data_IF_661614516082
#
_entry.id   IF_661614516082
#
_cell.length_a   1.000
_cell.length_b   1.000
_cell.length_c   1.000
_cell.angle_alpha   90.00
_cell.angle_beta   90.00
_cell.angle_gamma   90.00
#
_symmetry.space_group_name_H-M   'P 1'
#
loop_
_entity.id
_entity.type
_entity.pdbx_description
1 polymer ?
#
# COMPACT_ATOMS: atom_id res chain seq x y z
N UNK A 1 -10.29 -5.34 3.27
CA UNK A 1 -10.68 -4.68 2.27
C UNK A 1 -12.17 -4.49 3.07
N UNK A 2 -11.96 -3.25 2.84
CA UNK A 2 -13.43 -2.19 2.56
C UNK A 2 -14.65 -2.80 2.08
N UNK A 3 -16.05 -2.50 2.25
CA UNK A 3 -17.64 -3.57 1.42
C UNK A 3 -16.87 -2.15 -0.16
N UNK A 4 -16.86 -1.11 0.14
CA UNK A 4 -16.76 -0.90 -0.98
C UNK A 4 -15.48 -1.19 -2.26
N UNK A 5 -14.46 -2.04 -1.84
CA UNK A 5 -13.22 -1.91 -2.67
C UNK A 5 -13.72 -3.49 -3.15
N UNK A 6 -14.18 -4.56 -2.10
CA UNK A 6 -14.92 -5.43 -3.14
C UNK A 6 -15.66 -5.57 -3.63
N UNK A 7 -16.85 -4.27 -4.13
CA UNK A 7 -17.97 -3.67 -5.33
C UNK A 7 -17.11 -3.46 -6.27
N UNK A 8 -16.04 -2.32 -6.04
CA UNK A 8 -15.13 -1.81 -7.26
C UNK A 8 -14.43 -3.29 -8.04
N UNK A 9 -14.02 -4.37 -7.20
CA UNK A 9 -13.29 -5.30 -7.16
C UNK A 9 -14.11 -6.38 -8.17
N UNK A 10 -15.35 -6.90 -7.89
CA UNK A 10 -16.58 -7.34 -8.46
C UNK A 10 -16.40 -6.98 -9.60
N UNK A 11 -16.90 -5.64 -10.35
CA UNK A 11 -17.34 -4.31 -11.41
C UNK A 11 -16.18 -4.99 -12.07
N UNK A 12 -15.21 -4.68 -11.97
CA UNK A 12 -13.76 -4.75 -12.71
C UNK A 12 -13.40 -6.82 -12.84
N UNK A 13 -13.88 -7.63 -11.95
CA UNK A 13 -13.74 -9.00 -12.43
C UNK A 13 -15.15 -9.61 -13.27
N UNK A 14 -15.94 -8.70 -13.64
CA UNK A 14 -17.36 -8.97 -13.96
C UNK A 14 -16.77 -8.81 -16.00
N UNK A 15 -16.23 -7.08 -15.99
CA UNK A 15 -15.95 -6.70 -17.15
C UNK A 15 -14.85 -7.60 -17.96
N UNK A 16 -14.16 -8.29 -16.79
CA UNK A 16 -13.08 -9.36 -17.44
C UNK A 16 -13.57 -10.19 -17.96
N UNK A 17 -14.71 -11.02 -17.09
CA UNK A 17 -15.04 -12.52 -17.53
C UNK A 17 -16.27 -12.41 -18.49
N UNK A 18 -17.23 -11.38 -18.60
CA UNK A 18 -17.88 -10.97 -19.89
C UNK A 18 -17.18 -10.67 -20.88
N UNK A 19 -15.92 -10.36 -21.30
CA UNK A 19 -15.21 -10.23 -22.19
C UNK A 19 -14.02 -11.38 -22.70
N UNK A 20 -13.55 -12.36 -21.57
CA UNK A 20 -12.59 -12.89 -21.94
C UNK A 20 -13.45 -14.19 -21.76
N UNK A 21 -14.91 -14.96 -21.36
CA UNK A 21 -15.14 -15.77 -20.82
C UNK A 21 -16.91 -15.50 -20.67
N UNK A 22 -17.33 -15.11 -22.51
CA UNK A 22 -18.39 -14.72 -22.38
C UNK A 22 -19.58 -15.55 -21.84
N UNK A 23 -19.62 -17.11 -22.26
CA UNK A 23 -20.15 -18.01 -22.06
C UNK A 23 -20.49 -18.75 -20.70
N UNK A 24 -18.93 -18.37 -19.81
CA UNK A 24 -19.02 -18.68 -18.02
C UNK A 24 -20.08 -17.52 -17.67
N UNK A 25 -19.70 -16.30 -18.07
CA UNK A 25 -20.64 -15.10 -17.77
C UNK A 25 -22.29 -15.39 -17.46
N UNK A 26 -22.55 -15.54 -19.10
CA UNK A 26 -24.38 -16.24 -19.30
C UNK A 26 -24.67 -17.39 -18.79
N UNK A 27 -23.75 -18.59 -18.73
CA UNK A 27 -24.13 -19.62 -18.05
C UNK A 27 -24.49 -18.96 -16.52
N UNK A 28 -23.60 -18.85 -15.67
CA UNK A 28 -23.75 -17.94 -14.52
C UNK A 28 -25.11 -17.21 -14.12
N UNK A 29 -25.22 -15.85 -15.07
CA UNK A 29 -26.06 -15.50 -15.22
C UNK A 29 -27.38 -16.24 -15.10
N UNK A 30 -27.54 -16.95 -15.88
CA UNK A 30 -28.67 -18.06 -16.08
C UNK A 30 -28.95 -18.92 -14.97
N UNK A 31 -28.01 -18.75 -13.52
CA UNK A 31 -27.86 -19.98 -12.31
C UNK A 31 -27.68 -21.16 -12.61
N UNK A 32 -26.94 -21.50 -13.80
CA UNK A 32 -26.24 -22.72 -13.20
C UNK A 32 -25.15 -22.78 -12.62
N UNK A 33 -25.54 -24.13 -12.04
CA UNK A 33 -24.77 -24.41 -10.68
C UNK A 33 -22.97 -24.23 -11.20
N UNK A 34 -22.85 -25.44 -11.81
CA UNK A 34 -21.22 -25.50 -12.61
C UNK A 34 -20.57 -23.95 -12.78
N UNK A 35 -21.36 -23.34 -13.46
CA UNK A 35 -21.08 -21.72 -13.54
C UNK A 35 -20.58 -20.94 -12.49
N UNK A 36 -21.40 -21.00 -11.67
CA UNK A 36 -21.43 -20.63 -9.88
C UNK A 36 -20.38 -20.83 -9.69
N UNK A 37 -19.63 -22.26 -9.60
CA UNK A 37 -18.87 -23.08 -8.68
C UNK A 37 -17.53 -21.97 -9.06
N UNK A 38 -17.62 -21.92 -10.76
CA UNK A 38 -16.22 -21.79 -11.27
C UNK A 38 -15.85 -20.30 -11.22
N UNK A 39 -17.27 -19.41 -11.21
CA UNK A 39 -16.89 -18.25 -11.43
C UNK A 39 -16.88 -18.01 -10.01
N UNK A 40 -17.11 -18.39 -8.64
CA UNK A 40 -16.64 -17.98 -7.24
C UNK A 40 -15.17 -18.56 -7.23
N UNK A 41 -14.66 -19.47 -8.07
CA UNK A 41 -13.49 -20.00 -7.56
C UNK A 41 -12.31 -19.08 -7.88
N UNK A 42 -12.28 -18.71 -9.73
CA UNK A 42 -12.20 -17.63 -10.40
C UNK A 42 -12.19 -15.89 -9.75
N UNK A 43 -13.50 -15.46 -8.82
CA UNK A 43 -13.03 -14.03 -8.38
C UNK A 43 -12.58 -14.69 -6.51
N UNK A 44 -12.31 -16.05 -5.95
CA UNK A 44 -11.69 -15.97 -5.45
C UNK A 44 -10.24 -15.82 -5.82
N UNK A 45 -9.58 -16.26 -6.64
CA UNK A 45 -8.45 -16.44 -7.80
C UNK A 45 -8.09 -14.89 -7.91
N UNK A 46 -8.74 -14.46 -8.13
CA UNK A 46 -8.79 -13.14 -8.33
C UNK A 46 -8.52 -11.85 -7.29
N UNK A 47 -8.91 -12.31 -6.36
CA UNK A 47 -8.61 -11.67 -4.94
C UNK A 47 -7.35 -12.19 -4.61
N UNK A 48 -6.76 -13.38 -4.84
CA UNK A 48 -5.90 -13.62 -4.38
C UNK A 48 -4.39 -13.16 -4.92
N UNK A 49 -4.81 -12.98 -6.33
CA UNK A 49 -3.33 -12.55 -7.61
C UNK A 49 -3.53 -10.80 -7.19
N UNK A 50 -4.57 -10.05 -6.55
CA UNK A 50 -4.20 -9.11 -6.34
C UNK A 50 -3.71 -8.34 -5.36
N UNK A 51 -4.27 -9.25 -4.40
CA UNK A 51 -3.56 -9.27 -2.92
C UNK A 51 -1.80 -9.29 -3.15
N UNK A 52 -1.44 -10.41 -3.54
CA UNK A 52 0.11 -10.66 -4.26
C UNK A 52 0.40 -9.92 -5.31
N UNK A 53 -0.16 -9.21 -5.73
CA UNK A 53 0.69 -7.66 -6.73
C UNK A 53 0.21 -6.44 -5.94
N UNK A 54 0.34 -6.09 -4.70
CA UNK A 54 0.76 -5.32 -4.18
C UNK A 54 1.89 -5.04 -3.61
N UNK A 55 2.86 -4.64 -3.52
CA UNK A 55 4.21 -5.21 -3.42
C UNK A 55 4.13 -4.49 -1.88
N UNK A 56 3.90 -5.66 -0.77
CA UNK A 56 4.83 -5.52 0.31
C UNK A 56 5.36 -4.32 0.07
N UNK A 57 5.74 -3.46 0.90
CA UNK A 57 6.72 -2.70 0.67
C UNK A 57 7.58 -2.99 1.68
N UNK A 58 7.61 -4.52 2.01
CA UNK A 58 9.20 -5.40 2.81
C UNK A 58 10.38 -4.90 1.77
N UNK A 59 11.15 -4.61 2.21
CA UNK A 59 12.73 -4.69 2.04
C UNK A 59 13.42 -5.53 2.62
N UNK A 60 13.57 -6.55 2.03
CA UNK A 60 14.23 -7.72 2.64
C UNK A 60 16.06 -7.99 3.15
N UNK A 61 16.50 -7.51 3.33
CA UNK A 61 18.47 -7.76 3.62
C UNK A 61 18.69 -8.92 4.21
N UNK A 62 19.87 -9.34 3.92
CA UNK A 62 20.31 -10.62 4.68
C UNK A 62 22.21 -9.95 4.92
N UNK A 63 22.16 -10.69 6.32
CA UNK A 63 23.65 -10.49 6.99
C UNK A 63 23.81 -11.55 7.57
N UNK A 64 25.16 -12.27 7.38
CA UNK A 64 25.36 -13.54 7.74
C UNK A 64 24.44 -14.24 8.40
N UNK A 65 23.86 -15.18 7.21
CA UNK A 65 22.84 -16.02 7.18
C UNK A 65 21.30 -15.52 8.35
N UNK A 66 21.29 -14.14 8.34
CA UNK A 66 20.31 -13.97 9.05
C UNK A 66 19.18 -12.68 8.06
N UNK A 67 17.45 -13.43 7.84
CA UNK A 67 17.09 -12.76 6.68
C UNK A 67 16.47 -11.43 7.87
N UNK A 68 16.57 -10.26 7.69
CA UNK A 68 15.90 -8.95 8.43
C UNK A 68 14.93 -8.50 7.37
N UNK A 69 13.45 -8.71 7.65
CA UNK A 69 12.29 -7.63 6.68
C UNK A 69 11.81 -5.89 7.63
N UNK A 70 11.89 -5.17 6.46
CA UNK A 70 11.81 -4.01 6.89
C UNK A 70 10.25 -3.47 6.59
N UNK A 71 9.59 -2.92 6.84
CA UNK A 71 8.29 -2.11 5.95
C UNK A 71 9.51 -0.73 5.53
N UNK A 72 9.30 -0.45 4.48
CA UNK A 72 10.12 0.59 3.34
C UNK A 72 10.31 2.04 4.27
N UNK A 73 8.64 2.81 4.70
CA UNK A 73 8.35 3.58 4.97
C UNK A 73 9.71 3.60 6.52
N UNK A 74 9.19 2.61 7.18
CA UNK A 74 10.00 2.29 8.43
C UNK A 74 11.74 2.67 8.69
N UNK A 75 11.82 1.86 7.48
CA UNK A 75 13.13 1.88 6.99
C UNK A 75 13.76 2.98 6.66
N UNK A 76 13.06 3.75 5.68
CA UNK A 76 13.05 5.32 5.14
C UNK A 76 13.29 6.37 6.57
N UNK A 77 12.47 6.39 7.62
CA UNK A 77 11.87 6.90 8.64
C UNK A 77 13.24 6.77 9.73
N UNK A 78 13.86 5.69 10.25
CA UNK A 78 14.85 5.37 10.82
C UNK A 78 15.75 5.95 9.80
N UNK A 79 16.59 5.83 9.10
CA UNK A 79 17.53 6.30 7.99
C UNK A 79 17.57 7.94 8.36
N UNK A 80 16.19 8.53 8.08
CA UNK A 80 16.04 9.99 8.29
C UNK A 80 16.29 10.85 9.97
N UNK A 81 15.91 9.50 10.29
CA UNK A 81 16.35 9.84 11.78
C UNK A 81 17.56 9.76 12.15
N UNK A 82 17.92 9.26 11.64
CA UNK A 82 19.71 8.99 11.78
C UNK A 82 20.42 9.69 10.75
N UNK A 83 19.87 10.38 10.34
CA UNK A 83 20.75 11.50 9.41
C UNK A 83 21.29 12.63 10.31
N UNK A 84 23.03 13.07 10.27
CA UNK A 84 23.47 13.94 10.16
C UNK A 84 23.22 15.41 10.21
N UNK A 85 22.69 15.34 8.73
CA UNK A 85 22.11 16.18 7.69
C UNK A 85 21.86 17.70 8.64
N UNK A 86 21.95 18.69 9.20
CA UNK A 86 21.78 19.60 10.00
C UNK A 86 20.00 20.10 9.95
N UNK A 87 19.65 19.66 11.16
CA UNK A 87 18.01 19.47 11.48
C UNK A 87 17.76 21.29 11.26
N UNK A 88 17.16 20.89 9.81
CA UNK A 88 16.25 22.18 9.32
C UNK A 88 15.02 22.71 10.46
N UNK A 89 14.53 23.58 10.43
CA UNK A 89 13.48 24.12 11.29
C UNK A 89 12.20 23.77 11.51
N UNK A 90 12.07 22.42 10.47
CA UNK A 90 10.63 21.81 9.93
C UNK A 90 11.60 20.32 9.27
N UNK A 91 10.36 19.37 9.95
CA UNK A 91 10.28 18.24 9.63
C UNK A 91 10.59 17.79 7.74
N UNK A 92 9.35 18.64 7.12
CA UNK A 92 9.27 18.45 5.89
C UNK A 92 10.57 19.24 4.86
N UNK A 93 11.22 20.20 5.52
CA UNK A 93 12.31 20.80 4.87
C UNK A 93 13.81 20.18 4.93
N UNK A 94 13.73 18.66 5.80
CA UNK A 94 15.17 17.86 6.40
C UNK A 94 14.45 16.86 5.35
N UNK A 95 13.20 16.05 4.86
CA UNK A 95 12.87 15.16 3.75
C UNK A 95 13.37 15.98 2.51
N UNK A 96 12.60 16.85 2.15
CA UNK A 96 12.76 17.33 1.09
C UNK A 96 14.40 17.84 0.58
N UNK A 97 15.27 17.98 1.75
CA UNK A 97 17.00 18.31 1.64
C UNK A 97 17.53 16.82 1.24
N UNK A 98 16.89 15.75 2.10
CA UNK A 98 17.38 14.50 2.25
C UNK A 98 17.25 13.27 0.95
N UNK A 99 15.80 13.86 0.53
CA UNK A 99 15.59 12.60 -0.47
C UNK A 99 15.46 13.40 -1.85
N UNK A 100 16.04 14.72 -1.99
CA UNK A 100 15.40 16.02 -3.06
C UNK A 100 14.41 15.94 -3.81
N UNK A 101 13.11 15.98 -2.96
CA UNK A 101 12.08 15.98 -3.18
C UNK A 101 11.42 17.52 -3.04
N UNK A 102 10.09 18.53 -3.95
CA UNK A 102 9.28 19.33 -3.58
C UNK A 102 8.44 19.47 -2.03
N UNK A 103 8.15 20.71 -1.56
CA UNK A 103 7.59 20.35 -0.38
C UNK A 103 6.71 20.31 -0.09
N UNK A 104 5.83 19.90 -1.26
CA UNK A 104 4.37 19.66 -0.86
C UNK A 104 4.54 18.05 -0.72
N UNK A 105 5.49 17.09 -1.47
CA UNK A 105 5.87 16.20 -1.60
C UNK A 105 6.75 15.55 -0.16
N UNK A 106 7.35 16.50 0.50
CA UNK A 106 8.09 16.20 1.54
C UNK A 106 7.14 16.32 2.26
N UNK A 107 6.13 17.39 2.53
CA UNK A 107 5.22 17.63 4.27
C UNK A 107 4.10 15.47 4.02
N UNK A 108 3.79 14.88 2.46
CA UNK A 108 2.91 14.30 2.32
C UNK A 108 3.28 12.73 2.78
N UNK A 109 5.26 13.33 2.74
CA UNK A 109 5.50 11.75 2.65
C UNK A 109 5.98 11.71 4.38
N UNK A 110 5.94 12.96 5.03
CA UNK A 110 6.11 12.71 6.79
C UNK A 110 5.01 12.63 7.18
N UNK A 111 3.66 13.10 6.75
CA UNK A 111 2.38 12.09 7.01
C UNK A 111 2.49 10.82 6.69
N UNK A 112 2.81 9.98 5.86
CA UNK A 112 2.85 8.82 5.28
C UNK A 112 4.06 8.04 6.49
N UNK A 113 5.20 8.51 6.47
CA UNK A 113 5.78 8.30 7.95
C UNK A 113 5.43 8.47 9.33
N UNK A 114 3.82 9.21 9.78
CA UNK A 114 3.33 9.48 10.59
C UNK A 114 4.33 10.21 11.75
N UNK A 115 5.18 11.22 10.68
CA UNK A 115 5.76 12.33 11.38
C UNK A 115 4.98 13.84 11.38
N UNK A 116 4.87 14.56 12.79
CA UNK A 116 4.95 16.33 12.43
C UNK A 116 5.17 16.54 11.32
N UNK A 117 4.94 17.45 9.76
CA UNK A 117 5.86 18.06 8.64
C UNK A 117 6.02 19.34 9.19
N UNK A 118 5.59 19.92 10.56
CA UNK A 118 5.99 21.33 10.92
C UNK A 118 6.97 20.68 12.19
N UNK A 119 6.79 19.68 12.94
CA UNK A 119 7.66 19.79 13.83
C UNK A 119 9.40 19.70 14.21
N UNK A 120 9.43 20.06 15.11
CA UNK A 120 11.26 19.83 14.87
C UNK A 120 11.78 18.76 15.26
N UNK A 121 11.53 17.72 16.26
CA UNK A 121 11.46 15.93 16.16
C UNK A 121 11.28 14.95 15.20
N UNK A 122 11.84 14.65 15.04
CA UNK A 122 11.94 13.50 13.78
C UNK A 122 11.43 12.36 14.26
N UNK A 123 10.20 12.03 15.35
CA UNK A 123 9.83 11.45 15.71
C UNK A 123 8.26 10.89 15.39
N UNK A 124 7.94 9.28 15.59
CA UNK A 124 6.33 9.37 15.20
C UNK A 124 5.29 9.65 16.21
N UNK A 125 4.48 10.91 15.28
CA UNK A 125 3.62 11.64 16.39
C UNK A 125 2.63 10.57 17.22
N UNK A 126 3.18 10.76 18.41
CA UNK A 126 1.86 10.05 19.59
C UNK A 126 0.69 10.47 19.71
N UNK A 127 -0.32 9.78 18.53
CA UNK A 127 -1.37 10.00 18.56
C UNK A 127 -2.41 10.26 17.93
N UNK A 128 -3.07 9.25 17.23
CA UNK A 128 -4.58 9.85 16.76
C UNK A 128 -5.30 10.55 18.21
N UNK A 129 -5.33 11.48 18.82
CA UNK A 129 -6.06 12.62 19.42
C UNK A 129 -6.03 13.75 18.59
N UNK A 130 -7.06 13.64 17.58
CA UNK A 130 -7.38 14.94 17.18
C UNK A 130 -7.71 15.99 18.25
N UNK A 131 -7.56 17.10 18.19
CA UNK A 131 -7.80 18.53 19.14
C UNK A 131 -8.32 19.22 18.15
#
# INVERSE_FOLDING_TARGET
>A
MTLNEREKELELFNAFVKKELPELFEKHSNGNFFAKVTYDSMFGAWLGAKAQAVPEHIITLQRNDEVFKFDLLDLLRRSLKSSKVLKTRENWSHVSKMVGIGSTTSTLLCKAMKVNPDGLSFVESESGAEG
#
